data_IF_411906117603
#
_entry.id   IF_411906117603
#
_cell.length_a   1.000
_cell.length_b   1.000
_cell.length_c   1.000
_cell.angle_alpha   90.00
_cell.angle_beta   90.00
_cell.angle_gamma   90.00
#
_symmetry.space_group_name_H-M   'P 1'
#
loop_
_entity.id
_entity.type
_entity.pdbx_description
1 polymer ?
#
# COMPACT_ATOMS: atom_id res chain seq x y z
N UNK A 1 30.27 6.64 1.73
CA UNK A 1 28.74 5.86 2.78
C UNK A 1 27.43 6.81 2.01
N UNK A 2 26.71 6.14 1.28
CA UNK A 2 25.26 6.15 0.91
C UNK A 2 24.23 6.67 1.53
N UNK A 3 23.50 7.95 2.09
CA UNK A 3 22.66 8.28 2.87
C UNK A 3 21.46 7.66 2.27
N UNK A 4 20.71 6.54 2.71
CA UNK A 4 19.45 5.84 2.42
C UNK A 4 17.99 6.78 2.72
N UNK A 5 18.23 7.42 4.01
CA UNK A 5 16.89 7.97 4.88
C UNK A 5 16.82 9.55 3.60
N UNK A 6 17.77 9.77 2.91
CA UNK A 6 17.89 11.02 1.86
C UNK A 6 16.56 10.75 0.69
N UNK A 7 16.07 10.02 0.48
CA UNK A 7 14.84 9.63 -0.42
C UNK A 7 13.39 9.60 -0.16
N UNK A 8 13.64 9.60 1.36
CA UNK A 8 11.99 9.78 2.18
C UNK A 8 12.20 11.71 2.42
N UNK A 9 13.06 12.01 2.03
CA UNK A 9 13.05 13.97 2.85
C UNK A 9 12.28 14.75 1.10
N UNK A 10 10.64 15.35 1.73
CA UNK A 10 10.43 15.59 0.62
C UNK A 10 11.21 17.18 0.95
N UNK A 11 11.65 17.33 -0.31
CA UNK A 11 11.85 18.51 -0.87
C UNK A 11 11.15 19.68 -0.30
N UNK A 12 11.52 21.05 0.41
CA UNK A 12 10.58 22.03 0.93
C UNK A 12 10.23 22.59 -0.43
N UNK A 13 8.34 22.83 -0.23
CA UNK A 13 7.86 23.45 -1.67
C UNK A 13 8.90 24.64 -1.50
N UNK A 14 9.75 25.20 -2.74
CA UNK A 14 10.22 26.98 -2.85
C UNK A 14 8.57 27.84 -2.84
N UNK A 15 8.76 28.71 -2.25
CA UNK A 15 7.74 29.49 -2.08
C UNK A 15 7.60 30.63 -3.25
N UNK A 16 7.22 30.32 -4.34
CA UNK A 16 7.55 31.34 -5.69
C UNK A 16 6.60 32.61 -5.41
N UNK A 17 7.69 33.16 -5.21
CA UNK A 17 6.69 34.97 -5.29
C UNK A 17 5.88 35.20 -6.38
N UNK A 18 4.45 35.99 -6.42
CA UNK A 18 4.38 35.71 -7.66
C UNK A 18 4.72 36.90 -8.65
N UNK A 19 4.84 36.32 -9.90
CA UNK A 19 6.07 36.78 -10.75
C UNK A 19 5.54 38.43 -11.18
N UNK A 20 6.08 39.24 -11.01
CA UNK A 20 6.60 40.53 -11.11
C UNK A 20 6.18 41.09 -12.82
N UNK A 21 5.66 41.01 -14.11
CA UNK A 21 6.37 41.70 -14.82
C UNK A 21 6.84 42.69 -14.97
N UNK A 22 6.96 43.60 -14.38
CA UNK A 22 7.53 44.88 -14.24
C UNK A 22 8.96 44.64 -13.64
N UNK A 23 9.18 43.62 -13.16
CA UNK A 23 10.57 43.49 -12.20
C UNK A 23 11.33 42.54 -13.21
N UNK A 24 10.97 42.09 -14.06
CA UNK A 24 11.78 40.68 -15.58
C UNK A 24 12.99 42.04 -16.08
N UNK A 25 13.85 41.51 -15.49
CA UNK A 25 14.87 41.60 -16.22
C UNK A 25 14.88 41.08 -17.72
N UNK A 26 14.67 40.15 -17.95
CA UNK A 26 14.66 39.72 -19.35
C UNK A 26 12.78 39.88 -19.75
N UNK A 27 13.08 40.97 -20.37
CA UNK A 27 11.66 41.43 -21.27
C UNK A 27 11.00 40.31 -22.32
N UNK A 28 9.99 39.81 -22.87
CA UNK A 28 9.74 38.88 -23.54
C UNK A 28 9.67 39.80 -24.79
N UNK A 29 10.67 39.56 -26.06
CA UNK A 29 10.41 40.25 -27.51
C UNK A 29 9.13 40.33 -28.48
N UNK A 30 8.58 38.53 -27.82
CA UNK A 30 7.19 38.99 -28.29
C UNK A 30 6.37 38.66 -27.42
N UNK A 31 4.88 39.58 -28.20
CA UNK A 31 3.96 39.76 -26.32
C UNK A 31 3.26 37.78 -26.79
N UNK A 32 2.60 37.63 -25.39
CA UNK A 32 2.08 36.24 -25.33
C UNK A 32 0.99 36.66 -24.88
N UNK A 33 0.11 35.78 -25.50
CA UNK A 33 -0.16 34.77 -26.05
C UNK A 33 -0.06 35.37 -27.51
N UNK A 34 0.38 34.53 -28.38
CA UNK A 34 -0.14 34.71 -29.80
C UNK A 34 -1.55 34.65 -29.92
N UNK A 35 -2.07 35.49 -31.41
CA UNK A 35 -3.37 35.46 -31.82
C UNK A 35 -3.51 34.14 -32.50
N UNK A 36 -4.32 33.11 -31.70
CA UNK A 36 -4.17 31.58 -32.36
C UNK A 36 -5.28 31.66 -33.88
N UNK A 37 -5.96 32.75 -34.21
CA UNK A 37 -6.78 32.95 -35.62
C UNK A 37 -5.98 33.02 -36.68
N UNK A 38 -4.92 34.22 -36.26
CA UNK A 38 -4.02 34.70 -37.83
C UNK A 38 -3.25 33.78 -37.60
N UNK A 39 -2.53 32.36 -37.10
CA UNK A 39 -1.75 31.24 -37.03
C UNK A 39 -2.12 30.27 -38.42
N UNK A 40 -1.57 29.51 -39.25
CA UNK A 40 -1.98 28.58 -40.03
C UNK A 40 -2.27 27.52 -39.62
N UNK A 41 -3.38 27.10 -39.78
CA UNK A 41 -3.84 25.05 -39.59
C UNK A 41 -3.25 24.44 -39.34
N UNK A 42 -2.22 23.90 -40.01
CA UNK A 42 -0.85 23.65 -39.23
C UNK A 42 0.08 23.91 -38.29
N UNK A 43 -0.03 25.15 -37.98
CA UNK A 43 0.77 25.65 -36.80
C UNK A 43 -0.24 25.03 -35.46
N UNK A 44 -1.82 25.85 -35.55
CA UNK A 44 -2.42 25.42 -34.53
C UNK A 44 -2.70 23.96 -34.30
N UNK A 45 -2.50 23.44 -35.08
CA UNK A 45 -2.85 22.14 -34.54
C UNK A 45 -1.49 21.23 -33.94
N UNK A 46 -0.18 21.81 -34.15
CA UNK A 46 1.02 21.78 -33.17
C UNK A 46 1.06 22.30 -32.13
N UNK A 47 0.07 23.56 -32.07
CA UNK A 47 0.01 23.88 -30.69
C UNK A 47 -1.03 23.71 -29.83
N UNK A 48 -2.36 22.96 -30.20
CA UNK A 48 -3.60 22.64 -29.82
C UNK A 48 -2.64 20.94 -29.15
N UNK A 49 -2.25 19.98 -30.22
CA UNK A 49 -1.35 18.74 -29.43
C UNK A 49 -0.32 18.93 -28.25
N UNK A 50 0.34 20.45 -28.42
CA UNK A 50 1.46 20.64 -27.42
C UNK A 50 0.50 20.64 -26.25
N UNK A 51 -0.62 21.52 -26.03
CA UNK A 51 -1.72 21.97 -24.90
C UNK A 51 -2.06 20.97 -24.37
N UNK A 52 -2.58 20.35 -25.57
CA UNK A 52 -3.38 18.25 -24.46
C UNK A 52 -2.35 18.29 -24.15
N UNK A 53 -1.56 17.68 -24.45
CA UNK A 53 -0.45 16.95 -23.78
C UNK A 53 0.02 17.36 -22.44
N UNK A 54 0.62 19.05 -22.35
CA UNK A 54 0.79 19.38 -21.42
C UNK A 54 -0.44 19.75 -20.11
N UNK A 55 -1.65 19.56 -21.18
CA UNK A 55 -2.92 19.50 -19.78
C UNK A 55 -2.85 18.38 -19.53
N UNK A 56 -3.07 16.95 -20.00
CA UNK A 56 -2.85 16.03 -19.61
C UNK A 56 -1.78 15.57 -18.19
N UNK A 57 -0.71 15.97 -18.68
CA UNK A 57 0.69 15.82 -17.30
C UNK A 57 0.17 17.00 -16.08
N UNK A 58 -0.01 17.83 -16.28
CA UNK A 58 -0.90 19.03 -15.07
C UNK A 58 -1.96 18.26 -14.37
N UNK A 59 -3.05 17.89 -15.06
CA UNK A 59 -4.00 17.28 -14.60
C UNK A 59 -3.90 15.59 -14.28
N UNK A 60 -2.73 14.93 -14.35
CA UNK A 60 -1.81 13.70 -13.62
C UNK A 60 -1.98 13.98 -12.33
N UNK A 61 -2.68 12.97 -11.32
CA UNK A 61 -2.16 12.81 -9.99
C UNK A 61 -1.47 11.56 -9.74
N UNK A 62 -0.18 11.98 -9.80
CA UNK A 62 0.62 10.73 -9.55
C UNK A 62 0.60 10.23 -8.11
N UNK A 63 0.22 11.01 -7.39
CA UNK A 63 0.48 10.68 -5.81
C UNK A 63 -0.90 9.56 -5.63
N UNK A 64 -1.92 10.30 -6.11
CA UNK A 64 -3.44 9.94 -5.93
C UNK A 64 -3.23 8.42 -6.38
N UNK A 65 -2.73 7.94 -7.28
CA UNK A 65 -2.90 6.87 -8.15
C UNK A 65 -2.09 5.79 -7.40
N UNK A 66 -0.34 6.50 -6.68
CA UNK A 66 0.12 5.70 -5.65
C UNK A 66 -0.45 5.29 -4.65
N UNK A 67 -1.01 6.10 -3.67
CA UNK A 67 -1.91 5.30 -2.78
C UNK A 67 -3.07 4.63 -3.37
N UNK A 68 -4.18 5.02 -4.10
CA UNK A 68 -4.88 3.50 -4.87
C UNK A 68 -4.38 2.66 -4.86
N UNK A 69 -3.16 2.50 -5.72
CA UNK A 69 -2.38 1.41 -5.93
C UNK A 69 -1.92 0.47 -4.61
N UNK A 70 -1.37 1.47 -3.79
CA UNK A 70 -1.11 0.73 -2.19
C UNK A 70 -2.21 0.06 -1.74
N UNK A 71 -3.26 0.84 -1.25
CA UNK A 71 -4.19 0.55 -0.81
C UNK A 71 -4.97 -0.60 -1.74
N UNK A 72 -5.10 -0.80 -2.90
CA UNK A 72 -5.44 -1.93 -3.68
C UNK A 72 -4.62 -3.31 -3.60
N UNK A 73 -3.12 -3.08 -3.43
CA UNK A 73 -2.37 -4.07 -2.65
C UNK A 73 -3.04 -4.68 -1.13
N UNK A 74 -2.70 -3.37 -0.50
CA UNK A 74 -2.97 -3.59 1.08
C UNK A 74 -3.99 -4.58 1.26
N UNK A 75 -5.58 -3.99 0.32
CA UNK A 75 -6.68 -5.41 0.81
C UNK A 75 -6.43 -6.16 -0.23
N UNK A 76 -5.69 -6.84 -0.66
CA UNK A 76 -5.52 -8.46 -1.20
C UNK A 76 -4.70 -8.63 -0.36
N UNK A 77 -3.53 -8.23 0.24
CA UNK A 77 -2.76 -8.74 1.26
C UNK A 77 -3.63 -9.17 2.60
N UNK A 78 -4.71 -8.05 3.04
CA UNK A 78 -5.23 -8.44 4.44
C UNK A 78 -6.29 -9.68 3.93
N UNK A 79 -6.79 -9.74 2.56
CA UNK A 79 -7.72 -10.73 2.59
C UNK A 79 -6.94 -11.70 2.92
N UNK A 80 -5.52 -12.11 2.02
CA UNK A 80 -4.94 -13.43 1.88
C UNK A 80 -4.23 -13.77 3.38
N UNK A 81 -3.93 -12.54 4.22
CA UNK A 81 -3.52 -13.04 5.27
C UNK A 81 -4.45 -13.26 6.48
N UNK A 82 -5.91 -13.19 6.11
CA UNK A 82 -7.04 -13.33 6.60
C UNK A 82 -7.10 -15.06 6.44
N UNK A 83 -7.00 -15.09 5.38
CA UNK A 83 -7.45 -16.44 4.60
C UNK A 83 -6.25 -17.66 5.16
N UNK A 84 -5.15 -17.19 5.30
CA UNK A 84 -4.17 -17.98 5.94
C UNK A 84 -4.26 -18.27 7.08
N UNK A 85 -4.62 -17.27 8.44
CA UNK A 85 -4.76 -17.48 9.50
C UNK A 85 -5.48 -17.97 10.12
N UNK A 86 -6.74 -17.04 9.77
CA UNK A 86 -7.78 -17.12 10.67
C UNK A 86 -8.85 -18.04 10.36
N UNK A 87 -9.29 -17.94 9.00
CA UNK A 87 -10.50 -18.57 8.34
C UNK A 87 -10.16 -20.15 8.67
N UNK A 88 -11.45 -20.55 9.19
CA UNK A 88 -11.35 -21.73 9.35
C UNK A 88 -12.23 -22.44 8.48
N UNK A 89 -11.00 -23.96 7.96
CA UNK A 89 -11.65 -24.27 6.41
C UNK A 89 -12.26 -26.27 7.14
N UNK A 90 -12.33 -26.57 8.32
CA UNK A 90 -12.21 -27.57 8.66
C UNK A 90 -14.57 -27.48 8.76
N UNK A 91 -14.88 -26.46 8.93
CA UNK A 91 -16.21 -26.20 8.79
C UNK A 91 -16.80 -26.20 7.63
N UNK A 92 -16.29 -26.16 6.65
CA UNK A 92 -16.82 -25.74 5.11
C UNK A 92 -17.23 -27.40 4.73
N UNK A 93 -18.57 -27.30 4.25
CA UNK A 93 -19.13 -28.70 3.71
C UNK A 93 -18.51 -28.86 2.52
N UNK A 94 -17.71 -28.26 1.85
CA UNK A 94 -17.09 -28.96 0.65
C UNK A 94 -16.17 -30.19 0.97
N UNK A 95 -15.37 -29.55 2.10
CA UNK A 95 -14.06 -30.28 2.88
C UNK A 95 -14.60 -32.03 3.22
N UNK A 96 -14.44 -32.61 2.72
CA UNK A 96 -14.45 -34.19 2.44
C UNK A 96 -13.74 -34.98 3.33
N UNK A 97 -12.46 -34.14 3.92
CA UNK A 97 -11.17 -34.55 4.75
C UNK A 97 -11.18 -34.05 5.85
N UNK A 98 -11.41 -33.33 6.36
CA UNK A 98 -12.06 -31.58 7.35
C UNK A 98 -9.91 -31.58 7.17
N UNK A 99 -9.38 -31.31 6.84
CA UNK A 99 -7.87 -31.04 6.82
C UNK A 99 -8.48 -29.62 6.76
N UNK A 100 -7.19 -29.21 7.65
CA UNK A 100 -7.00 -27.77 7.82
C UNK A 100 -5.78 -27.33 6.96
N UNK A 101 -6.19 -26.75 5.36
CA UNK A 101 -4.99 -26.06 4.47
C UNK A 101 -4.26 -25.27 5.16
N UNK A 102 -2.54 -24.81 5.18
CA UNK A 102 -1.85 -24.23 5.82
C UNK A 102 -1.39 -24.15 7.33
N UNK A 103 -2.15 -25.72 7.94
CA UNK A 103 -1.73 -25.70 9.52
C UNK A 103 -0.25 -25.09 9.75
N UNK A 104 0.61 -25.92 9.19
CA UNK A 104 2.00 -25.41 9.79
C UNK A 104 2.74 -23.90 9.56
N UNK A 105 1.86 -22.65 8.81
CA UNK A 105 2.25 -21.51 8.87
C UNK A 105 1.34 -20.80 9.67
N UNK A 106 0.43 -21.44 10.00
CA UNK A 106 -0.90 -20.61 11.21
C UNK A 106 0.48 -21.65 12.58
N UNK A 107 0.37 -22.54 12.85
CA UNK A 107 0.88 -23.19 13.89
C UNK A 107 2.53 -22.16 14.54
N UNK A 108 3.11 -22.13 12.75
CA UNK A 108 4.43 -21.39 13.18
C UNK A 108 4.06 -20.00 13.55
N UNK A 109 2.98 -19.16 13.25
CA UNK A 109 2.35 -17.87 13.28
C UNK A 109 2.15 -17.64 14.96
N UNK A 110 1.37 -18.36 15.46
CA UNK A 110 0.64 -18.74 16.67
C UNK A 110 1.93 -19.24 17.54
N UNK A 111 2.95 -19.57 17.34
CA UNK A 111 4.26 -20.38 18.30
C UNK A 111 5.17 -18.59 18.13
N UNK A 112 5.27 -17.68 17.27
CA UNK A 112 6.10 -16.34 17.08
C UNK A 112 5.40 -15.69 17.34
N UNK A 113 3.81 -15.49 17.80
CA UNK A 113 2.64 -14.40 18.03
C UNK A 113 3.03 -14.79 19.71
N UNK A 114 2.51 -16.04 20.15
CA UNK A 114 2.53 -16.37 21.41
C UNK A 114 3.65 -16.35 22.36
N UNK A 115 4.80 -16.34 21.70
CA UNK A 115 6.21 -15.98 22.54
C UNK A 115 6.53 -14.55 22.71
N UNK A 116 6.05 -13.38 21.85
CA UNK A 116 6.50 -12.40 22.30
C UNK A 116 4.93 -11.58 22.99
N UNK A 117 4.13 -12.10 22.41
CA UNK A 117 2.29 -10.95 23.11
C UNK A 117 2.21 -11.83 24.87
N UNK A 118 2.56 -13.33 24.69
CA UNK A 118 2.23 -14.12 26.11
C UNK A 118 3.59 -13.96 27.02
N UNK A 119 3.35 -13.37 27.84
CA UNK A 119 3.91 -14.10 28.83
C UNK A 119 3.39 -15.21 29.98
N UNK A 120 3.53 -16.48 29.22
CA UNK A 120 3.67 -17.64 30.13
C UNK A 120 4.25 -17.70 30.94
N UNK A 121 4.43 -17.94 32.04
CA UNK A 121 5.14 -18.37 33.15
C UNK A 121 5.21 -20.18 32.95
N UNK A 122 6.80 -20.58 32.83
CA UNK A 122 6.14 -21.81 32.40
C UNK A 122 6.44 -22.43 33.56
N UNK A 123 5.30 -23.66 33.65
CA UNK A 123 5.06 -24.27 34.73
C UNK A 123 6.87 -25.16 34.72
N UNK A 124 7.60 -25.04 35.64
CA UNK A 124 8.74 -26.00 36.03
C UNK A 124 8.26 -27.29 36.85
N UNK A 125 7.61 -28.23 35.85
CA UNK A 125 6.81 -29.30 36.89
C UNK A 125 7.03 -30.99 35.70
N UNK A 126 7.50 -31.80 36.20
CA UNK A 126 8.16 -33.14 35.44
C UNK A 126 6.47 -33.75 35.65
N UNK A 127 6.26 -34.09 34.68
CA UNK A 127 4.52 -35.03 34.07
C UNK A 127 3.13 -34.66 34.59
N UNK A 128 2.58 -34.49 33.48
CA UNK A 128 1.11 -35.08 33.55
C UNK A 128 0.98 -35.95 32.23
N UNK A 129 1.40 -37.64 32.80
CA UNK A 129 0.43 -38.17 31.80
C UNK A 129 -0.63 -38.54 32.31
N UNK A 130 -1.86 -38.17 30.82
CA UNK A 130 -2.95 -38.30 30.97
C UNK A 130 -3.39 -39.54 31.50
N UNK A 131 -3.72 -39.87 32.67
CA UNK A 131 -4.32 -41.46 33.11
C UNK A 131 -5.90 -41.59 32.99
N UNK A 132 -5.72 -42.44 32.42
CA UNK A 132 -7.03 -43.51 31.58
C UNK A 132 -7.75 -43.86 32.92
N UNK A 133 -8.53 -43.30 33.69
CA UNK A 133 -9.30 -43.97 34.69
C UNK A 133 -10.47 -42.45 35.89
N UNK A 134 -11.34 -41.93 35.20
CA UNK A 134 -11.85 -41.14 35.87
C UNK A 134 -13.60 -41.09 35.52
N UNK A 135 -13.48 -42.87 35.37
CA UNK A 135 -14.88 -42.78 34.91
C UNK A 135 -16.04 -44.19 35.64
N UNK A 136 -15.51 -44.30 37.02
CA UNK A 136 -15.93 -45.77 37.72
C UNK A 136 -15.99 -44.54 39.17
N UNK A 137 -17.32 -44.23 39.66
CA UNK A 137 -17.42 -44.05 40.52
C UNK A 137 -19.22 -44.26 40.69
N UNK A 138 -19.57 -45.73 41.71
CA UNK A 138 -20.89 -45.62 41.32
C UNK A 138 -21.70 -44.86 41.86
N UNK A 139 -23.16 -44.58 41.58
CA UNK A 139 -24.01 -44.13 42.22
C UNK A 139 -24.61 -44.15 44.08
#
# INVERSE_FOLDING_TARGET
MFDIFSIFRRRPKQEITPFNFARNRYKAKKQWPPDLRELSQKQQFKYERKYKRRAALKWARPTWMKWTKIAQEASIFSVTVYALLFMDWSDDPQNVRKEEPFLWVRESFRRVTGSIFTHSPRPNGPGYMRDSNLKELPK
#
